data_IF_579606247094
#
_entry.id   IF_579606247094
#
_cell.length_a   1.000
_cell.length_b   1.000
_cell.length_c   1.000
_cell.angle_alpha   90.00
_cell.angle_beta   90.00
_cell.angle_gamma   90.00
#
_symmetry.space_group_name_H-M   'P 1'
#
loop_
_entity.id
_entity.type
_entity.pdbx_description
1 polymer ?
#
# COMPACT_ATOMS: atom_id res chain seq x y z
N UNK A 1 14.57 -32.02 -36.18
CA UNK A 1 13.96 -31.22 -35.16
C UNK A 1 14.86 -30.94 -34.89
N UNK A 2 15.29 -29.37 -33.88
CA UNK A 2 16.55 -28.46 -33.98
C UNK A 2 16.10 -28.66 -32.08
N UNK A 3 16.89 -29.47 -31.50
CA UNK A 3 16.91 -29.22 -30.17
C UNK A 3 17.47 -27.86 -29.34
N UNK A 4 17.05 -27.20 -28.55
CA UNK A 4 17.43 -26.08 -28.24
C UNK A 4 16.66 -25.98 -26.39
N UNK A 5 18.10 -25.91 -25.54
CA UNK A 5 17.50 -25.81 -24.22
C UNK A 5 17.49 -24.45 -24.06
N UNK A 6 16.24 -23.71 -24.05
CA UNK A 6 15.83 -23.19 -23.41
C UNK A 6 15.80 -22.72 -22.29
N UNK A 7 16.78 -21.10 -21.56
CA UNK A 7 16.77 -21.12 -20.11
C UNK A 7 16.21 -19.32 -20.13
N UNK A 8 15.56 -19.58 -18.97
CA UNK A 8 14.75 -18.15 -18.48
C UNK A 8 15.96 -17.62 -17.37
N UNK A 9 16.08 -16.24 -17.28
CA UNK A 9 16.72 -15.39 -16.61
C UNK A 9 16.49 -15.29 -15.49
N UNK A 10 15.58 -15.19 -15.09
CA UNK A 10 13.99 -15.29 -14.05
C UNK A 10 13.12 -15.87 -14.40
N UNK A 11 11.97 -16.03 -13.98
CA UNK A 11 10.61 -16.49 -14.09
C UNK A 11 9.84 -15.80 -15.06
N UNK A 12 9.38 -15.94 -16.30
CA UNK A 12 8.87 -15.54 -16.87
C UNK A 12 6.98 -15.44 -16.74
N UNK A 13 6.63 -17.19 -16.69
CA UNK A 13 5.25 -17.06 -16.60
C UNK A 13 5.32 -18.67 -16.03
N UNK A 14 4.51 -19.21 -14.57
CA UNK A 14 4.67 -20.24 -14.19
C UNK A 14 4.26 -21.46 -14.55
N UNK A 15 3.79 -21.46 -15.75
CA UNK A 15 3.12 -22.25 -16.90
C UNK A 15 4.59 -22.76 -17.97
N UNK A 16 5.24 -21.71 -17.90
CA UNK A 16 6.27 -22.19 -18.57
C UNK A 16 7.09 -23.29 -18.29
N UNK A 17 7.42 -24.20 -18.47
CA UNK A 17 7.97 -25.37 -17.78
C UNK A 17 9.55 -25.64 -18.37
N UNK A 18 10.34 -24.73 -18.28
CA UNK A 18 11.93 -24.54 -19.03
C UNK A 18 12.66 -24.65 -17.27
N UNK A 19 14.17 -24.31 -17.36
CA UNK A 19 15.09 -24.34 -16.53
C UNK A 19 14.88 -22.41 -16.36
N UNK A 20 15.20 -21.99 -15.24
CA UNK A 20 15.36 -20.45 -14.99
C UNK A 20 16.85 -20.26 -13.54
N UNK A 21 17.74 -19.44 -14.31
CA UNK A 21 18.85 -19.00 -13.58
C UNK A 21 18.58 -18.37 -12.29
N UNK A 22 17.84 -17.43 -12.28
CA UNK A 22 17.17 -17.22 -11.28
C UNK A 22 16.09 -17.02 -10.71
N UNK A 23 15.14 -18.25 -10.07
CA UNK A 23 14.11 -18.46 -9.86
C UNK A 23 13.44 -17.49 -8.46
N UNK A 24 12.48 -17.15 -8.40
CA UNK A 24 11.78 -16.28 -7.93
C UNK A 24 11.93 -16.88 -6.05
N UNK A 25 12.13 -16.23 -5.20
CA UNK A 25 12.56 -16.76 -4.35
C UNK A 25 11.01 -16.34 -3.14
N UNK A 26 10.37 -17.09 -2.42
CA UNK A 26 9.47 -17.12 -1.26
C UNK A 26 10.05 -15.80 0.03
N UNK A 27 9.26 -15.02 0.36
CA UNK A 27 9.71 -13.96 1.58
C UNK A 27 9.39 -15.04 2.71
N UNK A 28 9.22 -15.26 3.64
CA UNK A 28 9.09 -15.80 5.15
C UNK A 28 9.48 -14.73 6.13
N UNK A 29 8.60 -14.93 7.05
CA UNK A 29 8.54 -13.88 8.16
C UNK A 29 8.66 -12.19 7.91
N UNK A 30 8.02 -11.98 6.50
CA UNK A 30 7.37 -10.50 6.52
C UNK A 30 6.80 -10.16 7.50
N UNK A 31 6.70 -8.51 7.50
CA UNK A 31 5.98 -8.01 8.53
C UNK A 31 4.77 -8.89 8.86
N UNK A 32 3.79 -8.54 8.14
CA UNK A 32 2.38 -8.96 8.15
C UNK A 32 2.40 -10.03 8.47
N UNK A 33 3.30 -11.56 8.10
CA UNK A 33 3.27 -12.78 8.81
C UNK A 33 3.58 -12.65 9.50
N UNK A 34 4.47 -11.82 10.24
CA UNK A 34 5.36 -12.24 11.94
C UNK A 34 3.91 -11.36 12.84
N UNK A 35 3.39 -10.82 12.43
CA UNK A 35 2.23 -9.78 13.33
C UNK A 35 1.37 -10.89 13.41
N UNK A 36 1.09 -11.77 12.06
CA UNK A 36 -0.21 -12.85 12.72
C UNK A 36 -0.27 -13.91 13.24
N UNK A 37 1.49 -14.28 13.23
CA UNK A 37 2.21 -15.30 14.45
C UNK A 37 2.25 -14.88 15.66
N UNK A 38 2.04 -13.56 15.88
CA UNK A 38 2.41 -13.05 17.39
C UNK A 38 0.86 -12.58 17.97
N UNK A 39 0.05 -12.75 17.13
CA UNK A 39 -1.82 -12.70 17.50
C UNK A 39 -1.80 -11.25 17.42
N UNK A 40 -1.20 -10.53 17.01
CA UNK A 40 -1.06 -9.27 16.56
C UNK A 40 -2.18 -8.74 15.32
N UNK A 41 -3.25 -7.62 15.48
CA UNK A 41 -3.89 -7.31 14.68
C UNK A 41 -3.72 -5.92 13.68
N UNK A 42 -3.56 -5.83 12.56
CA UNK A 42 -2.99 -4.86 11.62
C UNK A 42 -4.29 -4.62 10.66
N UNK A 43 -3.86 -3.42 10.01
CA UNK A 43 -4.71 -2.76 8.83
C UNK A 43 -4.40 -2.31 7.97
N UNK A 44 -4.42 -2.37 6.62
CA UNK A 44 -3.98 -2.11 5.51
C UNK A 44 -4.85 -1.26 4.49
N UNK A 45 -4.31 0.14 4.39
CA UNK A 45 -5.49 1.19 4.31
C UNK A 45 -5.02 1.89 3.19
N UNK A 46 -5.41 2.48 1.67
CA UNK A 46 -5.07 3.48 0.93
C UNK A 46 -5.64 3.57 -0.34
N UNK A 47 -5.49 3.87 -0.61
CA UNK A 47 -6.54 4.29 -1.95
C UNK A 47 -6.31 3.58 -3.09
N UNK A 48 -7.20 3.52 -4.77
CA UNK A 48 -6.74 2.78 -5.47
C UNK A 48 -5.79 2.08 -5.88
N UNK A 49 -4.98 3.53 -6.38
CA UNK A 49 -3.55 3.23 -7.14
C UNK A 49 -2.76 2.77 -6.08
N UNK A 50 -2.90 3.02 -4.85
CA UNK A 50 -1.83 1.96 -3.74
C UNK A 50 -2.14 1.29 -3.13
N UNK A 51 -3.45 0.75 -3.25
CA UNK A 51 -3.57 -0.39 -2.42
C UNK A 51 -3.03 -1.86 -2.52
N UNK A 52 -2.75 -2.09 -3.84
CA UNK A 52 -1.78 -3.40 -4.35
C UNK A 52 -0.06 -3.51 -3.38
N UNK A 53 -0.12 -2.13 -3.24
CA UNK A 53 1.52 -1.88 -2.64
C UNK A 53 1.37 -2.07 -1.03
N UNK A 54 0.45 -1.58 -0.46
CA UNK A 54 0.14 -1.87 1.16
C UNK A 54 0.04 -2.90 1.48
N UNK A 55 -0.77 -3.88 0.49
CA UNK A 55 -1.58 -5.53 0.49
C UNK A 55 -0.53 -6.26 -0.11
N UNK A 56 -0.66 -6.84 -1.22
CA UNK A 56 -0.02 -7.78 -1.86
C UNK A 56 1.29 -7.63 -2.02
N UNK A 57 1.91 -6.44 -2.38
CA UNK A 57 3.46 -6.12 -2.27
C UNK A 57 4.20 -6.02 -1.31
N UNK A 58 3.08 -5.45 0.04
CA UNK A 58 3.74 -5.47 1.40
C UNK A 58 3.79 -6.80 2.13
N UNK A 59 3.11 -7.89 1.57
CA UNK A 59 2.85 -8.92 2.06
C UNK A 59 3.80 -10.01 1.54
N UNK A 60 4.98 -9.50 0.88
CA UNK A 60 5.92 -9.86 -0.15
C UNK A 60 5.28 -10.93 -1.36
N UNK A 61 4.15 -10.77 -1.97
CA UNK A 61 3.21 -11.08 -2.69
C UNK A 61 2.59 -12.38 -2.45
N UNK A 62 2.40 -12.31 -1.29
CA UNK A 62 1.18 -12.92 -0.83
C UNK A 62 -0.53 -12.42 -1.32
N UNK A 63 -1.54 -12.94 -1.79
CA UNK A 63 -2.75 -11.85 -2.58
C UNK A 63 -3.50 -12.05 -1.02
N UNK A 64 -3.87 -13.30 -0.45
CA UNK A 64 -4.48 -13.33 0.89
C UNK A 64 -4.33 -12.71 1.92
N UNK A 65 -5.20 -12.05 2.35
CA UNK A 65 -4.46 -11.62 4.05
C UNK A 65 -4.52 -12.17 5.48
N UNK A 66 -3.36 -12.22 5.98
CA UNK A 66 -2.92 -13.12 7.11
C UNK A 66 -4.01 -12.72 8.20
N UNK A 67 -4.12 -13.49 9.36
CA UNK A 67 -5.04 -13.92 10.41
C UNK A 67 -5.19 -12.10 11.28
N UNK A 68 -5.67 -11.30 11.70
CA UNK A 68 -5.93 -10.34 11.94
C UNK A 68 -5.63 -9.15 11.26
N UNK A 69 -5.21 -9.33 10.10
CA UNK A 69 -5.35 -8.44 8.69
C UNK A 69 -6.29 -7.71 8.27
N UNK A 70 -7.10 -6.42 8.64
CA UNK A 70 -8.37 -6.24 8.30
C UNK A 70 -7.08 -5.27 6.57
N UNK A 71 -8.73 -5.03 5.75
CA UNK A 71 -7.94 -3.73 4.55
C UNK A 71 -9.16 -3.45 4.27
N UNK A 72 -8.93 -1.69 4.28
CA UNK A 72 -9.40 -0.69 3.57
C UNK A 72 -9.01 -0.11 2.01
N UNK A 73 -10.09 -0.43 1.20
CA UNK A 73 -9.96 0.52 -0.04
C UNK A 73 -10.81 1.86 -0.49
N UNK A 74 -10.06 2.80 -0.48
CA UNK A 74 -10.74 3.99 -0.54
C UNK A 74 -10.48 4.04 -2.74
N UNK A 75 -11.99 4.52 -2.94
CA UNK A 75 -11.75 4.95 -4.40
C UNK A 75 -10.59 5.87 -5.07
N UNK A 76 -9.51 5.76 -5.92
CA UNK A 76 -9.16 6.84 -6.00
C UNK A 76 -10.09 7.85 -7.24
N UNK A 77 -9.72 9.06 -7.29
CA UNK A 77 -11.21 9.44 -8.52
C UNK A 77 -10.90 9.51 -9.56
N UNK A 78 -11.91 9.42 -10.29
CA UNK A 78 -12.38 8.85 -11.90
C UNK A 78 -11.86 10.52 -12.65
N UNK A 79 -10.76 10.94 -12.78
CA UNK A 79 -10.05 12.22 -13.40
C UNK A 79 -9.33 10.90 -14.52
N UNK A 80 -8.98 11.82 -15.83
CA UNK A 80 -7.78 11.26 -16.72
C UNK A 80 -6.57 11.41 -16.45
N UNK A 81 -6.49 12.32 -15.83
CA UNK A 81 -4.71 12.59 -15.03
C UNK A 81 -5.04 13.04 -13.64
N UNK A 82 -4.47 12.86 -12.48
CA UNK A 82 -4.52 13.14 -11.39
C UNK A 82 -3.97 14.81 -11.29
N UNK A 83 -2.98 15.51 -11.79
CA UNK A 83 -3.58 16.84 -12.16
C UNK A 83 -4.47 17.76 -11.76
N UNK A 84 -5.49 17.32 -12.09
CA UNK A 84 -6.97 17.83 -12.47
C UNK A 84 -7.53 17.71 -11.18
N UNK A 85 -6.80 16.40 -9.94
CA UNK A 85 -7.61 16.38 -8.99
C UNK A 85 -6.47 16.05 -8.00
N UNK A 86 -5.46 16.95 -7.42
CA UNK A 86 -3.95 16.66 -7.10
C UNK A 86 -4.36 16.11 -5.65
N UNK A 87 -5.33 16.48 -4.57
CA UNK A 87 -5.79 15.80 -3.09
C UNK A 87 -6.12 14.85 -3.51
N UNK A 88 -6.35 14.21 -4.79
CA UNK A 88 -7.17 13.02 -4.50
C UNK A 88 -8.27 12.38 -3.79
N UNK A 89 -8.14 10.87 -3.13
CA UNK A 89 -8.84 11.23 -2.26
C UNK A 89 -8.40 11.01 -0.68
N UNK A 90 -7.64 12.03 -0.64
CA UNK A 90 -6.51 11.88 1.03
C UNK A 90 -7.57 12.13 1.94
N UNK A 91 -8.56 13.51 1.80
CA UNK A 91 -9.94 13.34 2.97
C UNK A 91 -10.45 12.64 3.26
N UNK A 92 -10.91 11.59 2.39
CA UNK A 92 -11.47 10.29 2.79
C UNK A 92 -10.78 9.03 3.41
N UNK A 93 -9.22 9.02 2.91
CA UNK A 93 -8.60 7.95 3.54
C UNK A 93 -8.32 8.59 5.02
N UNK A 94 -7.93 10.02 5.17
CA UNK A 94 -7.72 10.58 6.32
C UNK A 94 -8.62 10.36 7.28
N UNK A 95 -10.02 10.62 7.08
CA UNK A 95 -11.09 10.08 7.66
C UNK A 95 -11.42 8.99 8.59
N UNK A 96 -10.94 7.67 7.43
CA UNK A 96 -11.07 6.24 8.06
C UNK A 96 -9.42 5.75 8.69
N UNK A 97 -8.98 6.44 8.08
CA UNK A 97 -7.60 6.24 8.83
C UNK A 97 -7.59 6.88 10.65
N UNK A 98 -8.20 8.47 10.63
CA UNK A 98 -7.99 8.72 12.12
C UNK A 98 -8.61 8.28 13.21
N UNK A 99 -10.16 7.58 12.02
CA UNK A 99 -11.07 6.49 12.88
C UNK A 99 -10.68 5.14 13.27
N UNK A 100 -10.14 4.42 12.62
CA UNK A 100 -9.10 3.77 12.70
C UNK A 100 -8.09 3.91 13.81
N UNK A 101 -7.37 4.92 13.86
CA UNK A 101 -6.61 5.05 15.09
C UNK A 101 -7.07 5.19 15.93
N UNK A 102 -8.16 5.77 16.34
CA UNK A 102 -9.40 6.54 17.48
C UNK A 102 -9.88 5.44 17.73
N UNK A 103 -10.10 3.96 16.97
CA UNK A 103 -10.80 2.91 17.72
C UNK A 103 -9.66 1.72 18.35
N UNK A 104 -8.39 2.20 18.55
CA UNK A 104 -8.04 1.14 19.23
C UNK A 104 -7.86 -0.42 19.18
N UNK A 105 -8.58 -0.49 17.67
CA UNK A 105 -8.91 -1.81 17.54
C UNK A 105 -7.35 -2.52 17.08
N UNK A 106 -6.41 -2.02 16.52
CA UNK A 106 -5.04 -2.35 15.42
C UNK A 106 -4.04 -2.10 16.21
N UNK A 107 -3.14 -2.99 16.33
CA UNK A 107 -1.66 -3.20 17.01
C UNK A 107 -0.88 -2.18 15.92
N UNK A 108 -0.94 -2.31 14.82
CA UNK A 108 -0.34 -1.65 13.56
C UNK A 108 -1.38 -0.82 12.51
N UNK A 109 -1.10 0.29 12.09
CA UNK A 109 -1.87 0.24 10.26
C UNK A 109 -0.61 0.66 9.51
N UNK A 110 -1.13 0.41 8.02
CA UNK A 110 -0.04 0.49 7.67
C UNK A 110 -0.58 1.47 6.06
N UNK A 111 -0.44 2.63 6.25
CA UNK A 111 -1.29 3.44 5.33
C UNK A 111 -0.02 3.94 3.96
N UNK A 112 -1.14 4.15 2.85
CA UNK A 112 -0.14 4.91 1.57
C UNK A 112 -0.60 6.01 1.04
N UNK A 113 -0.79 7.07 1.01
CA UNK A 113 -1.36 8.21 0.03
C UNK A 113 -0.52 8.58 -1.35
N UNK A 114 -1.39 8.02 -1.75
CA UNK A 114 -0.33 7.79 -3.57
C UNK A 114 -0.06 9.15 -4.08
N UNK A 115 -0.70 10.40 -3.47
CA UNK A 115 -0.73 11.87 -4.48
C UNK A 115 0.45 12.02 -5.12
N UNK A 116 1.48 12.27 -4.01
CA UNK A 116 2.72 13.23 -4.06
C UNK A 116 3.48 11.87 -5.66
N UNK A 117 3.42 11.14 -5.82
CA UNK A 117 3.73 9.82 -7.06
C UNK A 117 2.47 10.13 -7.91
N UNK A 118 1.22 9.98 -7.82
CA UNK A 118 0.56 9.75 -8.92
C UNK A 118 0.23 11.32 -9.75
N UNK A 119 0.54 12.34 -8.55
CA UNK A 119 0.85 13.55 -9.46
C UNK A 119 1.96 14.16 -9.42
N UNK A 120 3.10 13.52 -8.90
CA UNK A 120 4.54 13.50 -9.25
C UNK A 120 4.65 13.37 -10.79
N UNK A 121 3.55 12.24 -11.50
CA UNK A 121 4.12 11.72 -12.26
C UNK A 121 3.95 12.42 -13.41
N UNK A 122 2.59 13.31 -13.54
CA UNK A 122 2.28 14.26 -14.63
C UNK A 122 3.11 15.53 -14.92
N UNK A 123 4.44 15.48 -14.36
CA UNK A 123 5.12 16.67 -13.98
C UNK A 123 4.94 17.83 -14.22
N UNK A 124 3.50 18.10 -13.53
CA UNK A 124 3.25 19.53 -13.51
C UNK A 124 3.34 20.16 -11.72
N UNK A 125 4.46 21.09 -12.22
CA UNK A 125 4.96 21.48 -10.70
C UNK A 125 3.85 21.95 -9.83
N UNK A 126 3.19 22.57 -10.31
CA UNK A 126 1.98 23.17 -9.62
C UNK A 126 1.00 22.17 -8.86
N UNK A 127 0.67 21.43 -9.73
CA UNK A 127 -0.30 20.49 -9.16
C UNK A 127 0.29 19.53 -8.41
N UNK A 128 2.00 19.33 -8.35
CA UNK A 128 2.63 18.51 -7.29
C UNK A 128 2.60 19.25 -5.99
N UNK A 129 2.63 20.64 -6.55
CA UNK A 129 3.12 21.34 -5.16
C UNK A 129 1.26 21.28 -3.89
N UNK A 130 -0.05 21.11 -4.51
CA UNK A 130 -0.94 21.22 -3.88
C UNK A 130 -1.20 19.53 -3.83
N UNK A 131 -0.66 18.84 -4.74
CA UNK A 131 -0.72 17.47 -4.01
C UNK A 131 -0.11 17.22 -2.70
N UNK A 132 1.64 17.76 -2.52
CA UNK A 132 1.76 17.49 -1.09
C UNK A 132 1.48 18.78 -0.27
N UNK A 133 0.65 19.62 -0.48
CA UNK A 133 -0.05 20.95 0.59
C UNK A 133 -1.14 19.75 1.01
N UNK A 134 -1.95 18.91 0.54
CA UNK A 134 -3.22 18.38 0.51
C UNK A 134 -2.57 16.90 1.69
N UNK A 135 -1.58 16.48 1.33
CA UNK A 135 -0.57 15.55 2.62
C UNK A 135 -0.27 16.04 3.49
N UNK A 136 0.09 17.16 3.21
CA UNK A 136 0.99 17.88 4.97
C UNK A 136 -0.04 17.93 5.88
N UNK A 137 -1.59 18.78 5.66
CA UNK A 137 -3.00 18.92 5.86
C UNK A 137 -3.43 17.36 6.60
N UNK A 138 -3.28 16.33 6.08
CA UNK A 138 -3.80 14.66 6.59
C UNK A 138 -2.48 13.86 6.99
N UNK A 139 -1.43 14.46 7.35
CA UNK A 139 -0.58 13.95 8.27
C UNK A 139 -0.40 14.74 9.04
N UNK A 140 -0.59 15.70 9.66
CA UNK A 140 -1.22 16.96 10.84
C UNK A 140 -2.55 16.14 11.65
N UNK A 141 -3.39 16.09 10.50
CA UNK A 141 -4.56 15.04 11.16
C UNK A 141 -4.64 13.69 12.26
N UNK A 142 -3.57 12.80 10.92
CA UNK A 142 -2.95 11.48 11.45
C UNK A 142 -1.98 11.86 12.78
N UNK A 143 -1.07 12.71 12.72
CA UNK A 143 0.28 12.68 13.97
C UNK A 143 -1.06 13.27 15.04
N UNK A 144 -2.26 14.31 14.76
CA UNK A 144 -3.09 14.58 16.44
C UNK A 144 -3.38 12.86 16.66
N UNK A 145 -4.36 12.39 15.79
CA UNK A 145 -4.86 11.44 16.35
C UNK A 145 -4.30 10.66 17.07
N UNK A 146 -2.86 10.23 16.57
CA UNK A 146 -1.74 9.16 16.91
C UNK A 146 -1.40 9.48 18.37
N UNK A 147 -1.06 10.90 18.56
CA UNK A 147 -1.03 11.61 19.94
C UNK A 147 -2.38 11.66 21.21
N UNK A 148 -3.57 11.70 20.23
CA UNK A 148 -4.41 11.80 21.07
C UNK A 148 -4.86 10.14 21.57
N UNK A 149 -4.41 8.91 21.53
CA UNK A 149 -4.50 7.94 21.79
C UNK A 149 -3.33 7.35 22.68
N UNK A 150 -1.90 8.06 22.22
CA UNK A 150 -1.14 7.18 23.07
C UNK A 150 -1.05 7.84 24.73
N UNK A 151 -2.09 8.58 25.18
CA UNK A 151 -1.78 8.42 27.05
C UNK A 151 -2.89 7.55 27.16
N UNK A 152 -3.06 6.69 26.32
CA UNK A 152 -4.64 5.51 26.71
C UNK A 152 -3.53 4.33 26.07
N UNK A 153 -2.42 3.99 25.55
CA UNK A 153 -1.81 3.16 25.26
C UNK A 153 -0.44 2.49 26.04
#
# INVERSE_FOLDING_TARGET
>A
MVNVDFVMLTEYAADIKTAVAYPPASLVNTFGEWMAKNDKTQLRISETEKYAHVTFFFNGGVEESFKGEDRILINSPKVATYDLQPEMSSAELTEKLVAAIKSGKYDTIICNYPNGDMVGHTGVMEAAVKAVEALDHCVEEVAKAVESVVDNC
#
